data_IF_945124523114
#
_entry.id   IF_945124523114
#
_cell.length_a   1.000
_cell.length_b   1.000
_cell.length_c   1.000
_cell.angle_alpha   90.00
_cell.angle_beta   90.00
_cell.angle_gamma   90.00
#
_symmetry.space_group_name_H-M   'P 1'
#
loop_
_entity.id
_entity.type
_entity.pdbx_description
1 polymer ?
#
# COMPACT_ATOMS: atom_id res chain seq x y z
N UNK A 1 16.46 14.11 9.08
CA UNK A 1 15.06 13.94 9.73
C UNK A 1 15.50 13.97 11.53
N UNK A 2 14.73 14.24 12.32
CA UNK A 2 15.29 14.18 13.70
C UNK A 2 14.37 12.99 13.78
N UNK A 3 15.18 11.86 14.72
CA UNK A 3 15.06 10.85 15.19
C UNK A 3 13.67 10.63 16.11
N UNK A 4 12.65 10.36 15.65
CA UNK A 4 11.18 10.00 16.43
C UNK A 4 11.63 8.89 16.95
N UNK A 5 11.26 8.65 18.46
CA UNK A 5 11.65 7.25 19.09
C UNK A 5 9.78 6.85 19.58
N UNK A 6 9.89 5.79 19.30
CA UNK A 6 8.46 5.24 19.45
C UNK A 6 7.74 4.81 20.61
N UNK A 7 8.63 5.06 21.90
CA UNK A 7 8.09 5.02 23.23
C UNK A 7 7.31 6.24 23.49
N UNK A 8 8.21 7.20 23.40
CA UNK A 8 7.69 8.28 23.29
C UNK A 8 6.55 8.79 22.71
N UNK A 9 6.72 8.13 21.43
CA UNK A 9 4.97 8.74 20.52
C UNK A 9 3.55 7.46 20.97
N UNK A 10 4.32 6.32 21.51
CA UNK A 10 3.52 4.73 22.21
C UNK A 10 2.68 6.26 23.30
N UNK A 11 3.77 6.69 24.05
CA UNK A 11 3.46 6.88 25.30
C UNK A 11 2.20 8.45 24.93
N UNK A 12 2.65 9.54 23.83
CA UNK A 12 1.65 10.25 23.65
C UNK A 12 0.52 9.74 22.50
N UNK A 13 0.59 8.46 22.40
CA UNK A 13 -0.98 7.90 21.84
C UNK A 13 -1.75 7.45 22.82
N UNK A 14 -1.23 6.88 23.84
CA UNK A 14 -1.54 6.25 24.59
C UNK A 14 -3.47 6.30 25.23
N UNK A 15 -3.39 8.19 25.53
CA UNK A 15 -4.90 8.25 26.12
C UNK A 15 -5.77 7.89 24.77
N UNK A 16 -5.48 8.50 23.54
CA UNK A 16 -6.14 8.33 21.92
C UNK A 16 -6.72 6.56 21.91
N UNK A 17 -5.37 5.86 21.65
CA UNK A 17 -5.45 4.14 21.77
C UNK A 17 -7.01 3.39 22.93
N UNK A 18 -6.29 4.62 23.98
CA UNK A 18 -7.87 3.83 25.31
C UNK A 18 -9.08 4.04 24.84
N UNK A 19 -9.16 5.65 23.97
CA UNK A 19 -11.28 6.11 23.61
C UNK A 19 -11.06 4.80 22.69
N UNK A 20 -10.03 4.81 21.60
CA UNK A 20 -10.29 3.72 20.70
C UNK A 20 -10.69 2.42 20.81
N UNK A 21 -9.91 1.60 22.17
CA UNK A 21 -10.49 0.80 22.09
C UNK A 21 -11.65 0.42 22.78
N UNK A 22 -12.32 1.33 23.91
CA UNK A 22 -13.64 1.52 23.70
C UNK A 22 -14.76 1.74 23.00
N UNK A 23 -13.76 2.45 21.84
CA UNK A 23 -15.03 1.88 20.52
C UNK A 23 -15.20 1.45 19.74
N UNK A 24 -13.97 0.35 19.63
CA UNK A 24 -13.65 -0.98 18.99
C UNK A 24 -15.11 -1.85 19.81
N UNK A 25 -14.74 -1.86 21.38
CA UNK A 25 -15.63 -2.32 21.92
C UNK A 25 -17.30 -2.41 21.86
N UNK A 26 -17.46 -1.25 21.59
CA UNK A 26 -18.66 -0.62 21.11
C UNK A 26 -19.11 -1.65 19.80
N UNK A 27 -18.65 -0.94 18.78
CA UNK A 27 -18.62 -1.67 17.89
C UNK A 27 -18.68 -3.19 17.27
N UNK A 28 -18.14 -3.28 18.36
CA UNK A 28 -18.25 -4.90 17.97
C UNK A 28 -19.70 -5.65 18.69
N UNK A 29 -19.80 -4.56 19.86
CA UNK A 29 -21.37 -5.38 20.26
C UNK A 29 -22.20 -5.09 19.52
N UNK A 30 -22.00 -3.47 18.89
CA UNK A 30 -23.46 -3.38 17.73
C UNK A 30 -23.27 -4.50 16.67
N UNK A 31 -22.34 -4.75 15.77
CA UNK A 31 -21.81 -5.50 14.87
C UNK A 31 -22.63 -7.15 15.07
N UNK A 32 -22.20 -7.50 16.62
CA UNK A 32 -22.80 -8.81 17.14
C UNK A 32 -24.54 -8.41 17.08
N UNK A 33 -25.07 -7.50 17.72
CA UNK A 33 -26.37 -7.55 18.19
C UNK A 33 -26.73 -7.19 17.00
N UNK A 34 -26.58 -6.41 15.84
CA UNK A 34 -26.95 -6.27 14.61
C UNK A 34 -27.18 -7.71 13.38
N UNK A 35 -25.79 -8.10 13.89
CA UNK A 35 -25.78 -9.26 13.18
C UNK A 35 -26.78 -10.51 13.61
N UNK A 36 -26.79 -10.51 14.68
CA UNK A 36 -28.41 -11.51 15.05
C UNK A 36 -29.24 -11.10 15.22
N UNK A 37 -29.43 -9.90 15.25
CA UNK A 37 -31.01 -9.30 14.32
C UNK A 37 -31.71 -10.40 13.36
N UNK A 38 -30.34 -9.95 12.45
CA UNK A 38 -30.66 -9.89 10.86
C UNK A 38 -30.55 -11.66 10.49
N UNK A 39 -29.65 -12.02 10.79
CA UNK A 39 -29.31 -13.83 10.77
C UNK A 39 -30.94 -14.28 11.22
N UNK A 40 -31.37 -14.18 12.34
CA UNK A 40 -32.29 -14.88 13.06
C UNK A 40 -33.70 -14.19 12.36
N UNK A 41 -33.62 -13.02 11.70
CA UNK A 41 -34.80 -12.83 10.82
C UNK A 41 -34.97 -13.32 10.10
N UNK A 42 -33.46 -13.67 8.66
CA UNK A 42 -33.32 -14.13 7.75
C UNK A 42 -33.78 -15.97 7.88
N UNK A 43 -33.26 -16.39 9.08
CA UNK A 43 -33.48 -18.06 8.98
C UNK A 43 -34.73 -18.30 9.73
N UNK A 44 -35.90 -17.40 9.99
CA UNK A 44 -37.43 -17.26 9.95
C UNK A 44 -38.32 -17.86 9.18
N UNK A 45 -37.50 -16.41 8.54
CA UNK A 45 -38.33 -16.30 6.93
C UNK A 45 -37.88 -17.16 6.13
N UNK A 46 -36.67 -17.65 6.21
CA UNK A 46 -36.16 -18.90 5.23
C UNK A 46 -37.13 -20.26 5.56
N UNK A 47 -37.18 -20.53 7.07
CA UNK A 47 -37.89 -21.93 7.18
C UNK A 47 -39.47 -21.54 6.73
N UNK A 48 -39.75 -20.35 7.30
CA UNK A 48 -41.35 -20.54 6.64
C UNK A 48 -41.52 -20.40 4.89
N UNK A 49 -40.32 -19.19 4.17
CA UNK A 49 -40.59 -19.82 3.21
C UNK A 49 -40.39 -21.27 2.63
N UNK A 50 -39.77 -22.38 2.79
CA UNK A 50 -39.45 -23.67 3.01
C UNK A 50 -40.75 -24.48 3.25
N UNK A 51 -41.50 -24.23 3.92
CA UNK A 51 -42.79 -24.55 4.42
C UNK A 51 -43.80 -24.31 3.82
N UNK A 52 -44.05 -23.34 3.59
CA UNK A 52 -45.03 -22.48 2.49
C UNK A 52 -44.39 -23.82 0.44
N UNK A 53 -43.49 -23.85 0.00
CA UNK A 53 -43.49 -24.62 -1.13
C UNK A 53 -43.36 -25.90 -0.82
N UNK A 54 -43.12 -26.15 0.27
CA UNK A 54 -42.94 -27.47 0.52
C UNK A 54 -41.96 -28.47 0.16
N UNK A 55 -40.80 -27.57 -0.02
CA UNK A 55 -39.24 -28.03 -0.06
C UNK A 55 -39.12 -28.88 0.76
N UNK A 56 -38.52 -30.39 0.81
CA UNK A 56 -38.16 -31.48 1.23
C UNK A 56 -36.07 -32.01 0.97
N UNK A 57 -36.27 -32.36 2.23
CA UNK A 57 -34.45 -32.50 2.03
C UNK A 57 -33.87 -31.39 2.74
N UNK A 58 -32.13 -31.83 3.20
CA UNK A 58 -31.74 -30.80 3.90
C UNK A 58 -30.94 -29.52 3.12
N UNK A 59 -31.04 -29.69 2.19
CA UNK A 59 -30.00 -28.51 1.26
C UNK A 59 -30.70 -27.41 1.99
N UNK A 60 -32.05 -27.13 1.61
CA UNK A 60 -32.57 -25.75 1.72
C UNK A 60 -32.03 -25.13 3.29
N UNK A 61 -32.63 -25.77 4.00
CA UNK A 61 -32.25 -25.71 5.81
C UNK A 61 -30.39 -24.86 5.90
N UNK A 62 -29.45 -25.88 4.95
CA UNK A 62 -28.45 -25.60 5.08
C UNK A 62 -28.01 -24.23 4.55
N UNK A 63 -28.56 -24.33 3.20
CA UNK A 63 -28.34 -22.47 2.81
C UNK A 63 -28.61 -21.89 3.37
N UNK A 64 -30.05 -21.77 3.99
CA UNK A 64 -30.54 -20.47 5.28
C UNK A 64 -29.61 -20.40 6.01
N UNK A 65 -28.74 -21.53 7.09
CA UNK A 65 -28.20 -21.35 8.13
C UNK A 65 -26.84 -20.63 7.62
N UNK A 66 -26.09 -21.27 6.62
CA UNK A 66 -24.94 -21.08 6.03
C UNK A 66 -25.06 -18.99 5.24
N UNK A 67 -26.54 -18.66 4.70
CA UNK A 67 -26.67 -17.33 4.30
C UNK A 67 -27.04 -16.21 5.89
N UNK A 68 -27.20 -17.31 6.86
CA UNK A 68 -27.66 -15.90 8.31
C UNK A 68 -26.09 -15.88 8.67
N UNK A 69 -25.30 -16.99 9.09
CA UNK A 69 -23.70 -16.84 9.16
C UNK A 69 -23.14 -15.73 8.70
N UNK A 70 -23.43 -15.96 6.83
CA UNK A 70 -22.41 -14.73 6.34
C UNK A 70 -23.13 -13.77 6.63
N UNK A 71 -24.69 -13.13 6.68
CA UNK A 71 -25.05 -11.89 7.14
C UNK A 71 -24.27 -11.58 8.41
N UNK A 72 -24.51 -12.26 9.45
CA UNK A 72 -23.65 -11.81 10.99
C UNK A 72 -22.49 -11.81 10.89
N UNK A 73 -21.22 -12.17 9.67
CA UNK A 73 -20.14 -11.91 9.32
C UNK A 73 -19.91 -10.68 9.02
N UNK A 74 -20.89 -10.32 7.89
CA UNK A 74 -20.85 -9.06 7.38
C UNK A 74 -21.39 -7.84 7.80
N UNK A 75 -22.30 -7.95 8.79
CA UNK A 75 -22.29 -7.12 9.88
C UNK A 75 -21.28 -6.69 11.38
N UNK A 76 -20.48 -7.60 11.45
CA UNK A 76 -19.09 -7.31 11.88
C UNK A 76 -17.74 -6.53 11.22
N UNK A 77 -17.91 -7.27 9.96
CA UNK A 77 -16.64 -6.57 9.18
C UNK A 77 -17.39 -5.54 8.86
N UNK A 78 -18.61 -4.55 8.51
CA UNK A 78 -18.47 -3.06 8.25
C UNK A 78 -18.69 -2.36 9.47
N UNK A 79 -18.60 -2.55 11.19
CA UNK A 79 -18.28 -2.67 11.90
C UNK A 79 -16.53 -2.49 12.27
N UNK A 80 -15.62 -3.72 11.58
CA UNK A 80 -14.43 -3.45 11.31
C UNK A 80 -14.01 -2.13 10.14
N UNK A 81 -14.58 -2.50 8.91
CA UNK A 81 -14.38 -1.36 8.38
C UNK A 81 -14.30 0.19 9.03
N UNK A 82 -15.65 0.77 9.85
CA UNK A 82 -16.08 2.06 9.94
C UNK A 82 -14.96 2.03 11.46
N UNK A 83 -14.62 1.25 12.26
CA UNK A 83 -13.37 1.37 13.19
C UNK A 83 -11.91 1.68 12.88
N UNK A 84 -11.28 0.57 11.47
CA UNK A 84 -10.47 1.31 10.97
C UNK A 84 -10.24 2.66 10.44
N UNK A 85 -11.43 3.22 9.95
CA UNK A 85 -11.67 4.38 9.52
C UNK A 85 -11.07 6.01 10.38
N UNK A 86 -11.83 5.39 11.94
CA UNK A 86 -11.03 5.93 13.22
C UNK A 86 -9.81 6.05 13.02
N UNK A 87 -9.56 4.41 12.96
CA UNK A 87 -7.53 4.28 13.20
C UNK A 87 -6.89 5.24 12.84
N UNK A 88 -7.35 5.36 11.08
CA UNK A 88 -6.55 5.77 10.35
C UNK A 88 -6.55 7.48 10.66
N UNK A 89 -7.52 7.83 10.85
CA UNK A 89 -7.97 8.96 11.15
C UNK A 89 -7.51 9.70 12.52
N UNK A 90 -6.89 8.90 13.63
CA UNK A 90 -6.86 9.32 15.50
C UNK A 90 -5.23 8.73 15.28
N UNK A 91 -4.74 7.50 14.88
CA UNK A 91 -3.73 7.01 14.87
C UNK A 91 -2.32 7.17 14.06
N UNK A 92 -2.87 6.70 12.76
CA UNK A 92 -1.94 7.21 11.75
C UNK A 92 -1.45 8.17 10.80
N UNK A 93 -2.47 9.30 11.55
CA UNK A 93 -2.24 10.88 11.31
C UNK A 93 -1.10 11.08 11.96
N UNK A 94 -1.09 10.61 13.27
CA UNK A 94 -0.52 11.04 14.39
C UNK A 94 0.88 11.17 14.31
N UNK A 95 0.93 9.41 14.29
CA UNK A 95 2.22 8.70 13.24
C UNK A 95 3.36 9.56 12.59
N UNK A 96 2.23 9.99 11.47
CA UNK A 96 2.93 10.39 10.19
C UNK A 96 3.32 11.69 10.67
N UNK A 97 2.61 12.52 11.31
CA UNK A 97 2.70 13.99 11.99
C UNK A 97 4.28 14.32 12.78
N UNK A 98 4.09 13.24 13.60
CA UNK A 98 5.05 12.69 14.53
C UNK A 98 6.84 12.69 13.57
N UNK A 99 6.73 12.14 12.55
CA UNK A 99 7.95 12.26 10.99
C UNK A 99 8.13 13.71 10.31
N UNK A 100 6.27 13.54 9.84
CA UNK A 100 6.20 14.84 9.08
C UNK A 100 5.36 16.42 9.54
N UNK A 101 5.62 17.08 10.38
CA UNK A 101 4.22 17.29 11.15
C UNK A 101 3.59 19.01 10.23
N UNK A 102 4.12 18.78 8.95
CA UNK A 102 3.57 19.81 7.55
C UNK A 102 2.90 18.97 6.46
N UNK A 103 2.58 17.70 6.84
CA UNK A 103 2.20 16.31 5.61
C UNK A 103 0.59 16.44 6.21
N UNK A 104 0.02 16.33 5.03
CA UNK A 104 -1.34 16.29 5.38
C UNK A 104 -2.06 14.46 4.73
N UNK A 105 -2.75 13.71 5.12
CA UNK A 105 -3.44 12.35 5.22
C UNK A 105 -4.49 12.42 4.92
N UNK A 106 -4.49 11.37 4.08
CA UNK A 106 -6.06 11.61 3.48
C UNK A 106 -6.22 9.76 2.98
N UNK A 107 -6.89 9.31 4.16
CA UNK A 107 -6.78 7.97 4.02
C UNK A 107 -7.70 7.02 2.68
N UNK A 108 -8.44 7.69 2.61
CA UNK A 108 -9.34 7.10 1.30
C UNK A 108 -8.96 7.73 -0.25
N UNK A 109 -8.02 8.51 -0.13
CA UNK A 109 -7.29 8.74 -1.39
C UNK A 109 -6.38 8.42 -1.74
N UNK A 110 -5.76 8.39 -3.13
CA UNK A 110 -4.53 7.58 -3.46
C UNK A 110 -3.73 8.11 -4.78
N UNK A 111 -2.69 7.76 -5.01
CA UNK A 111 -2.06 8.32 -6.23
C UNK A 111 -2.99 8.27 -7.33
N UNK A 112 -2.96 8.76 -8.40
CA UNK A 112 -3.99 8.70 -9.70
C UNK A 112 -3.40 7.32 -10.79
N UNK A 113 -4.29 7.05 -11.00
CA UNK A 113 -4.05 5.75 -12.03
C UNK A 113 -3.01 6.34 -13.33
N UNK A 114 -3.37 7.49 -13.73
CA UNK A 114 -2.27 8.14 -14.79
C UNK A 114 -0.72 8.34 -14.18
N UNK A 115 -0.95 8.38 -13.06
CA UNK A 115 0.46 8.75 -12.11
C UNK A 115 1.20 7.44 -12.36
N UNK A 116 0.25 6.51 -11.75
CA UNK A 116 0.81 4.67 -11.88
C UNK A 116 1.39 4.52 -13.36
N UNK A 117 0.57 4.34 -14.62
CA UNK A 117 0.93 4.68 -15.82
C UNK A 117 1.57 5.04 -16.26
N UNK A 118 2.12 6.47 -15.90
CA UNK A 118 2.98 6.87 -16.25
C UNK A 118 4.65 6.91 -15.78
N UNK A 119 4.72 5.87 -14.69
CA UNK A 119 5.41 5.43 -13.81
C UNK A 119 6.30 4.55 -14.72
N UNK A 120 6.23 4.26 -16.18
CA UNK A 120 6.73 3.28 -16.68
C UNK A 120 7.54 2.09 -16.47
N UNK A 121 6.87 1.86 -14.81
CA UNK A 121 7.59 0.05 -14.21
C UNK A 121 6.58 -0.72 -14.50
N UNK A 122 5.01 0.00 -14.55
CA UNK A 122 4.11 -1.29 -14.75
C UNK A 122 3.68 -1.24 -16.29
N UNK A 123 2.97 -2.55 -16.69
CA UNK A 123 1.91 -2.59 -17.16
C UNK A 123 0.29 -1.64 -17.31
N UNK A 124 -0.11 -1.69 -17.83
CA UNK A 124 -1.32 -0.31 -17.78
C UNK A 124 -2.24 -2.20 -17.11
N UNK A 125 -2.93 -1.49 -16.24
CA UNK A 125 -3.86 -2.34 -15.11
C UNK A 125 -5.16 -2.29 -15.83
N UNK A 126 -6.05 -3.15 -15.64
CA UNK A 126 -7.54 -3.44 -16.12
C UNK A 126 -8.55 -2.99 -14.43
N UNK A 127 -7.59 -3.43 -13.63
CA UNK A 127 -8.02 -2.77 -11.77
C UNK A 127 -7.51 -2.21 -11.57
N UNK A 128 -7.44 -1.04 -10.78
CA UNK A 128 -7.13 -0.15 -9.78
C UNK A 128 -7.46 0.30 -8.71
N UNK A 129 -6.63 0.23 -7.50
CA UNK A 129 -7.24 0.93 -6.72
C UNK A 129 -5.88 1.20 -5.76
N UNK A 130 -6.14 2.69 -5.16
CA UNK A 130 -5.19 3.32 -4.29
C UNK A 130 -5.88 4.20 -3.24
N UNK A 131 -5.20 4.07 -1.48
CA UNK A 131 -5.67 4.34 -0.70
C UNK A 131 -4.17 4.95 -0.08
N UNK A 132 -4.59 5.42 1.33
CA UNK A 132 -3.55 6.17 2.39
C UNK A 132 -2.62 6.98 1.73
N UNK A 133 -3.19 8.12 0.53
CA UNK A 133 -2.45 9.35 0.15
C UNK A 133 -2.06 10.02 1.63
N UNK A 134 -0.24 10.64 1.23
CA UNK A 134 0.31 10.86 2.21
C UNK A 134 0.91 12.19 1.14
N UNK A 135 0.82 13.32 1.19
CA UNK A 135 1.75 14.63 0.63
C UNK A 135 2.05 15.13 2.09
N UNK A 136 3.71 15.48 1.30
CA UNK A 136 4.24 16.46 2.70
C UNK A 136 5.66 16.83 2.30
N UNK A 137 6.56 17.64 3.08
CA UNK A 137 7.96 17.92 2.58
C UNK A 137 9.04 17.68 3.07
N UNK A 138 9.49 16.71 3.30
CA UNK A 138 10.84 16.76 4.50
C UNK A 138 12.05 17.58 4.26
N UNK A 139 12.48 18.42 4.65
CA UNK A 139 13.88 19.88 4.81
C UNK A 139 13.17 20.25 3.55
N UNK A 140 13.89 19.86 2.11
CA UNK A 140 13.32 20.76 1.26
C UNK A 140 12.74 19.94 0.06
N UNK A 141 12.63 18.52 0.57
CA UNK A 141 11.82 17.30 -0.45
C UNK A 141 10.55 16.99 -0.49
N UNK A 142 9.52 17.38 -1.62
CA UNK A 142 8.52 17.35 -1.46
C UNK A 142 8.46 16.22 -1.84
N UNK A 143 7.29 15.25 -1.35
CA UNK A 143 6.74 13.86 -1.61
C UNK A 143 5.61 13.38 -1.45
N UNK A 144 4.89 12.39 -1.86
CA UNK A 144 3.36 11.59 -1.81
C UNK A 144 3.61 10.49 -1.98
N UNK A 145 3.14 9.54 -0.64
CA UNK A 145 3.30 8.43 -1.06
C UNK A 145 2.02 7.84 -0.83
N UNK A 146 1.38 6.77 -1.62
CA UNK A 146 0.26 6.04 -1.09
C UNK A 146 0.48 4.17 -1.39
N UNK A 147 -0.49 3.61 -0.75
CA UNK A 147 -1.16 2.45 -0.58
C UNK A 147 -1.33 1.88 -2.21
N UNK A 148 -0.68 0.95 -3.21
CA UNK A 148 -1.35 1.14 -4.39
C UNK A 148 -1.62 -0.74 -4.85
N UNK A 149 -3.20 -0.66 -5.46
CA UNK A 149 -3.13 -2.38 -5.93
C UNK A 149 -3.92 -1.97 -7.24
N UNK A 150 -3.14 -2.90 -8.34
CA UNK A 150 -3.18 -2.48 -9.58
C UNK A 150 -2.85 -4.25 -9.72
N UNK A 151 -4.18 -4.56 -10.80
CA UNK A 151 -4.55 -6.11 -11.09
C UNK A 151 -4.96 -5.86 -12.56
N UNK A 152 -4.23 -6.92 -13.22
CA UNK A 152 -4.45 -7.25 -14.49
C UNK A 152 -5.38 -9.00 -14.77
N UNK A 153 -6.44 -8.50 -15.93
CA UNK A 153 -7.37 -9.94 -16.01
C UNK A 153 -6.36 -10.87 -17.16
N UNK A 154 -6.17 -11.93 -16.83
CA UNK A 154 -5.40 -12.97 -17.49
C UNK A 154 -6.36 -14.42 -17.75
N UNK A 155 -6.02 -14.97 -18.56
CA UNK A 155 -6.99 -16.05 -19.62
C UNK A 155 -6.13 -17.62 -19.22
N UNK A 156 -6.35 -18.62 -18.61
CA UNK A 156 -5.51 -19.54 -18.61
C UNK A 156 -6.47 -20.72 -19.49
N UNK A 157 -6.35 -21.63 -20.82
CA UNK A 157 -7.03 -22.66 -21.51
C UNK A 157 -6.98 -23.78 -20.22
N UNK A 158 -8.52 -24.33 -19.83
CA UNK A 158 -8.68 -25.32 -19.07
C UNK A 158 -9.28 -26.74 -20.31
N UNK A 159 -9.03 -27.94 -19.40
CA UNK A 159 -9.68 -29.07 -19.97
C UNK A 159 -11.29 -28.39 -20.63
N UNK A 160 -12.20 -27.41 -19.56
CA UNK A 160 -13.63 -27.23 -19.45
C UNK A 160 -13.66 -26.08 -20.29
N UNK A 161 -12.81 -25.59 -21.02
CA UNK A 161 -12.77 -24.13 -21.80
C UNK A 161 -11.73 -22.98 -21.00
N UNK A 162 -12.26 -22.00 -21.20
CA UNK A 162 -11.39 -20.77 -20.64
C UNK A 162 -11.78 -20.11 -19.35
N UNK A 163 -10.43 -20.12 -18.65
CA UNK A 163 -10.65 -19.45 -17.02
C UNK A 163 -9.95 -18.64 -17.13
N UNK A 164 -11.20 -17.32 -16.72
CA UNK A 164 -10.34 -15.80 -16.07
C UNK A 164 -9.85 -15.61 -15.06
N UNK A 165 -8.36 -15.14 -14.11
CA UNK A 165 -8.17 -14.83 -13.23
C UNK A 165 -7.71 -13.32 -12.94
N UNK A 166 -7.96 -13.05 -11.82
CA UNK A 166 -6.84 -11.86 -11.69
C UNK A 166 -5.66 -11.95 -11.60
N UNK A 167 -4.78 -11.33 -11.65
CA UNK A 167 -2.91 -11.56 -11.20
C UNK A 167 -2.42 -9.74 -11.07
N UNK A 168 -1.79 -10.22 -9.95
CA UNK A 168 -1.05 -8.62 -9.63
C UNK A 168 -0.16 -7.97 -10.11
N UNK A 169 -0.12 -7.26 -11.08
CA UNK A 169 0.69 -6.33 -11.34
C UNK A 169 1.84 -5.84 -10.61
N UNK A 170 0.49 -4.87 -9.53
CA UNK A 170 1.88 -4.33 -8.21
C UNK A 170 0.69 -4.46 -7.22
N UNK A 171 1.36 -4.43 -6.13
CA UNK A 171 0.74 -4.13 -4.67
C UNK A 171 1.87 -3.85 -3.83
N UNK A 172 1.68 -2.51 -3.20
CA UNK A 172 2.36 -2.27 -1.92
C UNK A 172 2.40 -0.51 -2.07
N UNK A 173 3.28 0.15 -1.58
CA UNK A 173 3.41 1.52 -1.73
C UNK A 173 4.03 2.29 -2.71
N UNK A 174 3.66 3.07 -3.56
CA UNK A 174 4.68 3.78 -4.20
C UNK A 174 4.87 5.44 -3.50
N UNK A 175 6.10 5.62 -3.71
CA UNK A 175 6.58 6.69 -2.93
C UNK A 175 7.45 7.62 -3.61
N UNK A 176 6.64 8.92 -4.22
CA UNK A 176 7.23 10.13 -5.21
C UNK A 176 7.91 10.91 -4.46
N UNK A 177 9.20 11.32 -5.19
CA UNK A 177 9.47 12.83 -4.66
C UNK A 177 9.94 13.47 -5.71
N UNK A 178 10.27 14.78 -5.35
CA UNK A 178 10.77 15.80 -6.13
C UNK A 178 12.30 15.48 -6.29
N UNK A 179 13.09 15.31 -7.54
CA UNK A 179 14.61 14.82 -7.58
C UNK A 179 14.76 16.54 -8.23
N UNK A 180 16.00 17.42 -7.76
CA UNK A 180 15.95 18.23 -8.11
C UNK A 180 16.94 18.60 -9.42
N UNK A 181 16.22 17.99 -10.20
CA UNK A 181 17.19 18.43 -11.69
C UNK A 181 16.17 17.66 -12.75
N UNK A 182 15.85 18.86 -14.11
CA UNK A 182 15.50 18.82 -15.02
C UNK A 182 15.62 17.51 -15.55
N UNK A 183 14.74 16.34 -16.11
CA UNK A 183 15.25 15.48 -16.78
C UNK A 183 14.95 15.33 -18.20
N UNK A 184 15.97 15.10 -18.92
CA UNK A 184 15.50 15.02 -20.65
C UNK A 184 15.37 13.84 -21.45
N UNK A 185 15.64 12.61 -20.09
CA UNK A 185 14.93 11.15 -20.84
C UNK A 185 15.01 10.87 -19.54
N UNK A 186 14.35 9.29 -19.97
CA UNK A 186 13.38 8.68 -18.52
C UNK A 186 14.51 7.41 -18.25
N UNK A 187 14.74 6.99 -17.14
CA UNK A 187 15.57 6.07 -16.24
C UNK A 187 14.48 5.05 -15.52
N UNK A 188 14.71 3.65 -15.79
CA UNK A 188 14.17 2.78 -15.10
C UNK A 188 15.68 2.09 -14.34
N UNK A 189 15.44 1.74 -12.80
CA UNK A 189 15.97 0.91 -12.51
C UNK A 189 15.07 -0.52 -11.42
N UNK A 190 15.12 -1.63 -12.20
CA UNK A 190 14.17 -2.48 -11.77
C UNK A 190 15.13 -3.69 -11.46
N UNK A 191 14.60 -4.34 -10.18
CA UNK A 191 14.90 -5.74 -9.94
C UNK A 191 15.01 -6.83 -10.66
N UNK A 192 15.80 -7.27 -10.73
CA UNK A 192 15.71 -8.95 -11.85
C UNK A 192 14.61 -8.69 -13.09
N UNK A 193 15.42 -7.82 -14.19
CA UNK A 193 14.85 -7.52 -15.28
C UNK A 193 14.93 -9.08 -16.48
N UNK A 194 14.20 -10.06 -15.79
CA UNK A 194 14.86 -11.08 -17.55
C UNK A 194 13.51 -10.81 -18.10
N UNK A 195 12.71 -10.52 -18.50
CA UNK A 195 11.83 -10.38 -19.23
C UNK A 195 11.07 -8.73 -19.73
N UNK A 196 11.93 -7.45 -19.17
CA UNK A 196 10.70 -6.01 -19.57
C UNK A 196 11.84 -5.40 -20.47
N UNK A 197 11.96 -5.69 -21.51
CA UNK A 197 12.55 -4.85 -22.57
C UNK A 197 11.02 -3.47 -22.63
N UNK A 198 11.52 -2.64 -21.95
CA UNK A 198 11.20 -0.95 -22.72
C UNK A 198 11.36 -0.51 -24.09
N UNK A 199 10.21 -0.37 -25.14
CA UNK A 199 10.31 0.03 -26.21
C UNK A 199 10.60 1.21 -26.46
N UNK A 200 11.80 1.90 -26.72
CA UNK A 200 12.73 2.69 -26.91
C UNK A 200 13.82 3.10 -25.62
N UNK A 201 13.90 2.42 -24.85
CA UNK A 201 15.12 2.40 -23.90
C UNK A 201 15.99 1.35 -24.21
N UNK A 202 17.08 1.59 -23.71
CA UNK A 202 18.41 0.83 -23.90
C UNK A 202 18.89 0.68 -22.52
N UNK A 203 19.67 -0.54 -22.35
CA UNK A 203 20.07 -1.07 -21.10
C UNK A 203 21.25 -0.59 -21.12
N UNK A 204 21.73 0.39 -19.86
CA UNK A 204 22.83 1.13 -19.31
C UNK A 204 23.66 0.51 -18.32
N UNK A 205 24.82 -0.30 -18.27
CA UNK A 205 25.85 -0.99 -17.86
C UNK A 205 26.42 0.01 -17.02
N UNK A 206 26.06 -0.10 -16.15
CA UNK A 206 27.04 0.53 -14.52
C UNK A 206 27.92 0.09 -14.25
N UNK A 207 28.93 0.70 -13.35
CA UNK A 207 30.32 0.53 -13.31
C UNK A 207 30.48 -0.42 -12.27
N UNK A 208 29.64 -0.27 -10.96
CA UNK A 208 29.59 -1.08 -9.92
C UNK A 208 28.87 -2.72 -9.99
N UNK A 209 29.52 -3.73 -9.89
CA UNK A 209 29.72 -4.94 -10.30
C UNK A 209 28.35 -5.70 -8.81
N UNK A 210 28.37 -4.82 -7.30
CA UNK A 210 27.48 -5.21 -7.04
C UNK A 210 25.96 -5.12 -7.05
N UNK A 211 26.08 -3.72 -7.56
CA UNK A 211 24.78 -2.98 -7.93
C UNK A 211 24.10 -3.79 -9.09
N UNK A 212 25.04 -4.26 -10.00
CA UNK A 212 24.74 -4.79 -11.50
C UNK A 212 24.28 -6.30 -11.34
N UNK A 213 24.56 -6.91 -9.71
CA UNK A 213 23.70 -8.04 -9.66
C UNK A 213 22.62 -8.28 -9.20
N UNK A 214 21.87 -6.86 -8.63
CA UNK A 214 20.46 -6.61 -7.95
C UNK A 214 19.84 -5.77 -8.87
N UNK A 215 20.38 -4.88 -9.78
CA UNK A 215 19.72 -4.05 -10.77
C UNK A 215 19.72 -4.08 -12.04
N UNK A 216 19.32 -4.15 -13.05
CA UNK A 216 18.97 -3.64 -13.93
C UNK A 216 18.51 -2.32 -14.86
N UNK A 217 19.59 -1.45 -15.23
CA UNK A 217 19.20 0.25 -15.89
C UNK A 217 18.87 0.13 -17.27
N UNK A 218 17.24 0.54 -17.36
CA UNK A 218 16.69 0.82 -18.93
C UNK A 218 16.93 3.09 -18.73
N UNK A 219 16.99 3.18 -19.88
CA UNK A 219 17.38 4.43 -20.03
C UNK A 219 17.08 4.87 -21.59
N UNK A 220 16.22 5.77 -21.58
CA UNK A 220 16.44 6.59 -23.09
C UNK A 220 17.17 7.77 -22.98
N UNK A 221 17.99 8.25 -22.04
CA UNK A 221 19.59 8.95 -22.08
C UNK A 221 20.64 8.41 -21.53
N UNK A 222 21.52 7.47 -21.81
CA UNK A 222 22.30 6.85 -20.96
C UNK A 222 23.22 7.82 -20.50
N UNK A 223 23.57 8.88 -20.92
CA UNK A 223 24.45 10.12 -20.28
C UNK A 223 23.84 10.39 -18.82
N UNK A 224 22.52 11.08 -19.31
CA UNK A 224 21.71 11.49 -18.21
C UNK A 224 21.96 10.43 -17.08
N UNK A 225 21.17 8.61 -17.66
CA UNK A 225 21.16 8.07 -16.57
C UNK A 225 22.74 7.68 -15.56
N UNK A 226 23.62 7.95 -16.00
CA UNK A 226 24.96 7.67 -15.19
C UNK A 226 25.23 8.95 -14.41
N UNK A 227 25.09 9.91 -14.72
CA UNK A 227 24.57 11.35 -13.99
C UNK A 227 23.29 11.38 -12.73
N UNK A 228 22.74 10.13 -12.95
CA UNK A 228 21.40 10.34 -11.91
C UNK A 228 22.10 9.45 -11.03
N UNK A 229 22.23 7.67 -11.62
CA UNK A 229 22.70 6.65 -11.12
C UNK A 229 24.27 7.20 -10.78
N UNK A 230 24.98 7.72 -9.96
CA UNK A 230 26.29 8.23 -9.77
C UNK A 230 26.77 6.65 -8.36
N UNK A 231 28.22 6.31 -8.32
CA UNK A 231 28.08 4.77 -7.71
C UNK A 231 27.67 5.50 -6.59
N UNK A 232 27.84 6.39 -5.48
CA UNK A 232 27.30 6.99 -4.35
C UNK A 232 25.74 6.63 -4.60
N UNK A 233 25.31 7.03 -5.65
CA UNK A 233 23.45 6.92 -5.72
C UNK A 233 23.51 4.95 -5.84
N UNK A 234 24.09 4.23 -6.46
CA UNK A 234 24.07 2.98 -6.51
C UNK A 234 24.00 2.18 -5.17
N UNK A 235 25.21 2.63 -4.45
CA UNK A 235 25.14 2.26 -2.53
C UNK A 235 23.81 2.74 -1.87
N UNK A 236 23.52 3.76 -2.16
CA UNK A 236 22.35 4.24 -1.32
C UNK A 236 21.18 3.49 -1.90
N UNK A 237 20.72 3.14 -3.11
CA UNK A 237 19.72 1.99 -3.68
C UNK A 237 19.46 0.91 -3.14
N UNK A 238 21.12 0.40 -3.23
CA UNK A 238 21.62 -0.78 -2.40
C UNK A 238 21.22 -1.11 -0.88
N UNK A 239 21.47 -0.47 -0.49
CA UNK A 239 21.03 0.38 0.99
C UNK A 239 19.70 0.07 1.33
N UNK A 240 18.76 1.02 0.13
CA UNK A 240 17.85 1.14 0.48
C UNK A 240 16.82 -0.12 0.28
N UNK A 241 17.21 -0.69 -1.18
CA UNK A 241 16.79 -2.42 -1.51
C UNK A 241 16.67 -3.56 -0.05
N UNK A 242 18.05 -3.36 0.51
CA UNK A 242 17.94 -4.46 1.89
C UNK A 242 17.07 -3.90 2.87
N UNK A 243 16.56 -2.61 2.99
CA UNK A 243 15.46 -2.58 4.29
C UNK A 243 14.07 -3.16 3.45
N UNK A 244 13.88 -3.74 2.57
CA UNK A 244 12.68 -4.02 2.03
C UNK A 244 12.79 -5.54 1.91
N UNK A 245 12.07 -6.31 2.57
CA UNK A 245 12.16 -7.73 1.71
C UNK A 245 11.84 -8.30 0.44
N UNK A 246 10.95 -7.82 -0.22
CA UNK A 246 10.47 -7.83 -1.49
C UNK A 246 11.36 -6.88 -2.75
N UNK A 247 12.53 -5.99 -1.99
CA UNK A 247 13.29 -5.06 -3.04
C UNK A 247 11.99 -4.00 -3.07
N UNK A 248 12.86 -3.38 -3.56
CA UNK A 248 12.32 -2.01 -4.55
C UNK A 248 12.54 -2.00 -6.21
N UNK A 249 11.96 -1.19 -6.73
CA UNK A 249 12.27 -0.58 -8.21
C UNK A 249 12.24 0.77 -8.15
N UNK A 250 12.55 1.55 -8.97
CA UNK A 250 12.73 2.69 -8.93
C UNK A 250 12.36 3.51 -10.56
N UNK A 251 11.43 4.60 -10.40
CA UNK A 251 11.87 5.43 -11.90
C UNK A 251 12.07 6.55 -11.89
N UNK A 252 13.01 7.49 -13.03
CA UNK A 252 13.48 8.74 -13.05
C UNK A 252 12.44 9.47 -14.14
N UNK A 253 11.43 10.19 -13.53
CA UNK A 253 10.40 10.39 -14.73
C UNK A 253 10.21 11.99 -14.49
N UNK A 254 10.47 13.02 -15.36
CA UNK A 254 9.31 14.24 -15.14
C UNK A 254 9.98 14.98 -13.83
N UNK A 255 11.18 14.83 -13.64
CA UNK A 255 12.30 15.37 -12.64
C UNK A 255 12.05 15.07 -11.14
N UNK A 256 11.03 13.53 -11.20
CA UNK A 256 10.42 13.18 -10.33
C UNK A 256 11.50 11.70 -10.13
N UNK A 257 11.87 11.27 -8.66
CA UNK A 257 12.08 10.14 -8.44
C UNK A 257 10.86 9.25 -7.80
N UNK A 258 10.57 8.21 -8.07
CA UNK A 258 9.57 7.21 -8.03
C UNK A 258 9.98 6.02 -7.60
N UNK A 259 9.50 5.12 -6.41
CA UNK A 259 10.37 4.32 -5.46
C UNK A 259 8.62 3.14 -5.81
N UNK A 260 9.08 2.28 -6.01
CA UNK A 260 7.70 1.31 -5.87
C UNK A 260 8.29 0.03 -4.76
N UNK A 261 7.97 0.40 -3.88
CA UNK A 261 8.10 -0.89 -2.69
C UNK A 261 6.44 -2.09 -2.63
N UNK A 262 7.31 -2.98 -2.50
CA UNK A 262 5.79 -4.30 -2.88
C UNK A 262 5.93 -4.62 -1.56
N UNK A 263 4.56 -4.97 -0.99
CA UNK A 263 4.06 -5.41 0.26
C UNK A 263 2.63 -5.85 -0.14
N UNK A 264 2.38 -7.13 0.97
CA UNK A 264 1.44 -7.81 0.64
C UNK A 264 0.08 -7.78 1.76
N UNK A 265 0.55 -7.08 2.52
CA UNK A 265 -0.31 -6.54 3.29
C UNK A 265 -0.97 -5.54 3.25
N UNK A 266 -2.26 -5.47 3.84
CA UNK A 266 -3.20 -4.37 4.05
C UNK A 266 -2.23 -3.23 5.13
N UNK A 267 -1.72 -1.98 4.97
CA UNK A 267 -1.12 -1.57 6.53
C UNK A 267 -2.59 -0.80 6.81
N UNK A 268 -1.93 -0.14 8.11
CA UNK A 268 -2.83 0.94 8.40
C UNK A 268 -4.04 0.29 8.76
N UNK A 269 -4.60 -0.80 9.13
CA UNK A 269 -5.90 -0.74 9.15
C UNK A 269 -6.08 -1.85 10.27
N UNK A 270 -7.25 -1.40 10.95
CA UNK A 270 -7.56 -2.09 12.13
C UNK A 270 -8.80 -3.03 12.05
N UNK A 271 -9.16 -3.85 13.20
CA UNK A 271 -10.16 -4.77 13.30
C UNK A 271 -10.68 -4.56 14.48
N UNK A 272 -12.34 -4.67 14.67
CA UNK A 272 -12.97 -5.10 15.75
C UNK A 272 -12.80 -6.25 16.75
N UNK A 273 -11.89 -7.16 16.02
CA UNK A 273 -11.25 -8.68 16.69
C UNK A 273 -10.21 -8.52 17.51
N UNK A 274 -9.38 -7.47 17.07
CA UNK A 274 -8.30 -7.38 17.27
C UNK A 274 -7.98 -6.09 18.62
N UNK A 275 -7.18 -6.55 19.53
CA UNK A 275 -7.21 -5.29 20.72
C UNK A 275 -6.25 -4.59 20.47
N UNK A 276 -6.58 -3.06 21.13
CA UNK A 276 -5.23 -2.06 20.22
C UNK A 276 -4.65 -2.26 21.91
N UNK A 277 -5.00 -3.32 22.75
CA UNK A 277 -3.76 -3.37 23.47
C UNK A 277 -2.58 -3.81 23.54
N UNK A 278 -2.88 -4.56 21.98
CA UNK A 278 -1.65 -5.25 22.08
C UNK A 278 -0.55 -4.13 20.53
N UNK A 279 0.33 -3.46 20.94
CA UNK A 279 1.05 -2.56 20.20
C UNK A 279 1.59 -3.21 18.77
N UNK A 280 1.28 -4.31 18.87
CA UNK A 280 2.20 -4.88 17.39
C UNK A 280 1.78 -4.06 16.53
N UNK A 281 -0.01 -3.98 16.30
CA UNK A 281 -0.13 -3.52 15.25
C UNK A 281 0.47 -1.62 14.92
N UNK A 282 0.45 -1.11 16.10
CA UNK A 282 1.04 0.55 16.16
C UNK A 282 2.77 0.36 15.58
N UNK A 283 3.32 -1.04 15.94
CA UNK A 283 4.59 -0.88 16.29
C UNK A 283 4.74 -1.09 14.55
N UNK A 284 4.34 -1.91 13.85
CA UNK A 284 4.12 -2.07 12.54
C UNK A 284 3.91 -1.39 11.89
N UNK A 285 2.59 -0.55 11.99
CA UNK A 285 2.84 1.01 11.17
C UNK A 285 3.56 1.65 11.18
N UNK A 286 4.33 2.09 12.38
CA UNK A 286 5.52 3.11 12.80
C UNK A 286 6.07 2.67 11.86
N UNK A 287 7.10 1.32 11.73
CA UNK A 287 8.11 0.90 11.27
C UNK A 287 7.75 0.60 9.86
N UNK A 288 6.52 0.75 9.44
CA UNK A 288 6.22 0.63 7.96
C UNK A 288 6.40 2.84 7.52
N UNK A 289 5.72 3.18 8.15
CA UNK A 289 5.81 4.46 8.13
C UNK A 289 7.12 5.62 8.09
N UNK A 290 8.43 4.90 9.03
CA UNK A 290 9.42 5.31 9.28
C UNK A 290 10.24 4.86 8.20
N UNK A 291 10.23 3.46 7.40
CA UNK A 291 11.26 3.30 6.51
C UNK A 291 10.54 4.11 5.27
N UNK A 292 9.16 4.26 4.88
CA UNK A 292 8.95 5.08 3.78
C UNK A 292 9.70 6.59 3.43
N UNK A 293 9.38 7.19 4.64
CA UNK A 293 9.88 8.61 4.70
C UNK A 293 11.48 8.96 5.05
N UNK A 294 11.90 7.83 5.57
CA UNK A 294 13.67 7.57 5.36
C UNK A 294 14.49 7.26 3.84
N UNK A 295 13.38 7.04 3.08
CA UNK A 295 13.17 7.25 1.50
C UNK A 295 14.28 8.49 1.30
N UNK A 296 14.30 9.57 1.70
CA UNK A 296 14.55 10.75 1.60
C UNK A 296 15.88 11.11 1.97
N UNK A 297 16.23 10.63 2.97
CA UNK A 297 17.61 10.87 3.66
C UNK A 297 18.60 9.68 3.25
N UNK A 298 17.53 8.47 2.83
CA UNK A 298 18.52 7.42 2.62
C UNK A 298 18.98 7.56 0.68
N UNK A 299 18.51 7.88 0.20
CA UNK A 299 18.82 8.58 -1.23
C UNK A 299 19.45 10.01 -1.19
N UNK A 300 19.55 10.69 0.08
CA UNK A 300 19.85 12.03 0.14
C UNK A 300 19.23 13.20 -1.09
N UNK A 301 18.18 12.89 -1.44
CA UNK A 301 17.07 14.05 -2.17
C UNK A 301 16.92 15.23 -1.56
N UNK A 302 17.41 15.22 -0.56
CA UNK A 302 17.36 16.97 -0.22
C UNK A 302 19.25 18.08 -0.36
N UNK A 303 19.75 17.09 -0.86
CA UNK A 303 21.11 17.33 -1.64
C UNK A 303 20.76 18.13 -3.05
N UNK A 304 20.60 19.72 -3.02
CA UNK A 304 20.32 20.37 -3.84
C UNK A 304 21.48 20.75 -4.69
N UNK A 305 22.02 19.93 -5.55
CA UNK A 305 23.29 19.84 -6.37
C UNK A 305 23.04 21.20 -7.83
N UNK A 306 22.03 20.92 -8.29
CA UNK A 306 21.84 21.25 -9.16
C UNK A 306 20.57 22.37 -8.89
N UNK A 307 20.52 23.54 -10.42
CA UNK A 307 19.66 24.78 -9.96
C UNK A 307 19.02 24.50 -10.91
N UNK A 308 17.12 24.11 -10.50
CA UNK A 308 15.82 24.19 -11.53
C UNK A 308 15.94 26.16 -12.05
N UNK A 309 16.06 26.08 -13.53
CA UNK A 309 15.69 27.68 -13.53
C UNK A 309 14.11 27.75 -13.63
#
# INVERSE_FOLDING_TARGET
MDYVDFDSLAQKLAPTLQVLENKRKELLRKGRSEGLIYAAIFLVVGVIALLILKLEGIFGPIVIVVISVIIFITCINNKSKIFSSFYKEEVVDEIIHAFCPNATYSPNNGVSEDLFRNSGLFTSPDRYHAEDLIEGCLDKTSFICSEVHAEERRARSTKNGVQYYWEDIFKGFLFIADFHKEFQGETTVLRDSFFKIKMGASRVKMENPDFEKVFDVFSTNQIEARYLITPSMMERMLKLDSNFKKGITISFRNSTILVAIPDSKNRFEADVWSSLSDMSILKSDFAVLQSLLEIVDELNLNTRIWSKE
#
